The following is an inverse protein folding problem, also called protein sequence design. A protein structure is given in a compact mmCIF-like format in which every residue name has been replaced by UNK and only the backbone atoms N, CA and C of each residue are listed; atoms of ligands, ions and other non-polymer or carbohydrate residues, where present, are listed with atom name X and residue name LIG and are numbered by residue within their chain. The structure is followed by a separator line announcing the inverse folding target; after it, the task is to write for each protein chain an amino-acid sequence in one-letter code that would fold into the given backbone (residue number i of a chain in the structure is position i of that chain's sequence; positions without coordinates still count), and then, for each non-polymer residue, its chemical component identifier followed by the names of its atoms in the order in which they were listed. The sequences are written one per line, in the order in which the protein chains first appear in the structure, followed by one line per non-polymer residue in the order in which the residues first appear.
data_IF_502741320021
#
_entry.id   IF_502741320021
#
_cell.length_a   1.000
_cell.length_b   1.000
_cell.length_c   1.000
_cell.angle_alpha   90.00
_cell.angle_beta   90.00
_cell.angle_gamma   90.00
#
_symmetry.space_group_name_H-M   'P 1'
#
loop_
_entity.id
_entity.type
_entity.pdbx_description
1 polymer ?
#
# COMPACT_ATOMS: atom_id res chain seq x y z
N UNK A 1 34.88 47.02 6.97
CA UNK A 1 33.71 47.45 8.25
C UNK A 1 32.93 46.11 7.54
N UNK A 2 32.37 44.91 7.73
CA UNK A 2 31.60 43.60 7.39
C UNK A 2 31.59 43.42 5.90
N UNK A 3 31.67 41.70 5.83
CA UNK A 3 31.25 41.20 4.66
C UNK A 3 29.92 40.89 5.19
N UNK A 4 29.02 39.44 4.59
CA UNK A 4 29.10 38.47 4.03
C UNK A 4 27.76 38.65 3.12
N UNK A 5 27.81 37.33 1.92
CA UNK A 5 27.34 36.33 2.47
C UNK A 5 27.13 35.29 0.84
N UNK A 6 27.86 33.83 1.35
CA UNK A 6 27.40 33.35 -0.37
C UNK A 6 26.29 32.37 -0.38
N UNK A 7 26.23 32.60 -1.79
CA UNK A 7 24.81 31.83 -2.34
C UNK A 7 25.39 30.46 -2.66
N UNK A 8 24.77 30.22 -1.43
CA UNK A 8 25.25 27.96 -1.30
C UNK A 8 23.59 27.79 -2.00
N UNK A 9 23.69 27.33 -3.13
CA UNK A 9 22.58 27.03 -3.98
C UNK A 9 21.81 25.83 -3.04
N UNK A 10 20.27 26.15 -2.92
CA UNK A 10 19.04 24.91 -2.27
C UNK A 10 19.46 23.35 -2.86
N UNK A 11 20.50 22.89 -1.97
CA UNK A 11 19.80 21.97 -1.77
C UNK A 11 18.47 21.30 -2.43
N UNK A 12 17.61 21.19 -3.22
CA UNK A 12 16.61 20.98 -3.01
C UNK A 12 16.03 19.42 -1.98
N UNK A 13 15.46 20.41 -0.79
CA UNK A 13 14.67 19.27 0.02
C UNK A 13 13.57 18.97 -1.34
N UNK A 14 13.83 17.52 -1.80
CA UNK A 14 12.96 16.70 -1.84
C UNK A 14 11.85 15.97 -0.96
N UNK A 15 11.50 16.84 0.18
CA UNK A 15 10.33 16.26 0.73
C UNK A 15 9.61 15.63 0.03
N UNK A 16 9.82 14.21 -0.08
CA UNK A 16 9.52 13.40 -0.49
C UNK A 16 7.91 13.27 0.97
N UNK A 17 6.46 14.29 0.09
CA UNK A 17 5.23 14.08 1.03
C UNK A 17 5.17 12.29 0.74
N UNK A 18 5.78 11.57 1.06
CA UNK A 18 5.09 10.11 1.91
C UNK A 18 4.34 10.73 2.76
N UNK A 19 2.89 10.45 2.54
CA UNK A 19 1.51 10.44 3.23
C UNK A 19 2.11 9.52 3.96
N UNK A 20 2.58 9.99 5.53
CA UNK A 20 2.15 8.86 6.47
C UNK A 20 1.05 9.04 6.85
N UNK A 21 0.67 7.69 6.46
CA UNK A 21 -0.61 6.95 6.63
C UNK A 21 -0.55 6.69 8.47
N UNK A 22 -2.18 7.09 9.22
CA UNK A 22 -2.02 7.10 9.56
C UNK A 22 -2.18 5.33 10.41
N UNK A 23 -1.33 4.84 11.26
CA UNK A 23 -1.31 3.47 11.39
C UNK A 23 -2.38 3.03 12.93
N UNK A 24 -3.23 3.99 13.61
CA UNK A 24 -3.95 3.38 14.18
C UNK A 24 -5.34 3.30 13.29
N UNK A 25 -5.54 3.62 12.04
CA UNK A 25 -6.60 3.57 11.05
C UNK A 25 -6.65 2.07 10.96
N UNK A 26 -8.18 1.42 11.22
CA UNK A 26 -8.22 0.04 10.85
C UNK A 26 -8.11 -0.35 9.30
N UNK A 27 -7.65 0.30 8.36
CA UNK A 27 -7.67 -0.12 7.31
C UNK A 27 -6.49 -0.18 6.71
N UNK A 28 -5.58 0.59 7.52
CA UNK A 28 -3.60 0.50 7.43
C UNK A 28 -3.18 -1.30 7.51
N UNK A 29 -2.98 -1.58 6.38
CA UNK A 29 -1.97 -3.01 6.48
C UNK A 29 -0.26 -2.53 6.51
N UNK A 30 0.15 -3.33 6.93
CA UNK A 30 1.74 -3.59 6.46
C UNK A 30 2.12 -4.52 5.25
N UNK A 31 3.30 -4.49 4.78
CA UNK A 31 3.38 -5.08 3.56
C UNK A 31 5.20 -5.11 3.84
N UNK A 32 5.88 -5.75 3.11
CA UNK A 32 7.08 -6.04 3.08
C UNK A 32 7.82 -6.56 2.06
N UNK A 33 8.69 -5.46 1.93
CA UNK A 33 9.04 -5.00 0.59
C UNK A 33 10.25 -4.99 1.06
N UNK A 34 11.28 -6.01 0.02
CA UNK A 34 12.61 -5.99 -0.53
C UNK A 34 13.05 -5.45 -1.31
N UNK A 35 14.40 -4.55 -0.76
CA UNK A 35 15.43 -3.52 -1.39
C UNK A 35 16.98 -4.12 -1.10
N UNK A 36 16.98 -3.72 -2.21
CA UNK A 36 18.84 -3.69 -2.54
C UNK A 36 19.71 -2.76 -1.75
N UNK A 37 20.58 -3.49 -1.06
CA UNK A 37 21.76 -2.45 -0.66
C UNK A 37 23.04 -3.23 -1.06
N UNK A 38 24.21 -2.55 -1.11
CA UNK A 38 25.45 -2.31 -1.65
C UNK A 38 26.51 -2.39 -0.78
N UNK A 39 26.74 -3.41 -0.67
CA UNK A 39 27.81 -3.66 0.62
C UNK A 39 29.20 -4.36 0.16
N UNK A 40 30.48 -3.79 0.59
CA UNK A 40 31.40 -4.57 0.63
C UNK A 40 31.74 -5.57 1.37
N UNK A 41 32.22 -6.81 0.23
CA UNK A 41 32.32 -7.55 1.57
C UNK A 41 33.73 -7.81 0.60
N UNK A 42 34.54 -8.72 1.67
CA UNK A 42 35.78 -9.59 1.46
C UNK A 42 35.85 -10.55 0.44
N UNK A 43 36.70 -11.08 -0.24
CA UNK A 43 36.46 -12.54 -0.46
C UNK A 43 37.81 -12.75 -0.92
N UNK A 44 38.25 -14.11 -1.00
CA UNK A 44 39.15 -14.96 -1.45
C UNK A 44 39.69 -14.80 -2.97
N UNK A 45 40.46 -14.40 -3.54
CA UNK A 45 41.00 -14.24 -5.06
C UNK A 45 42.48 -14.87 -5.36
N UNK A 46 42.16 -15.82 -5.90
CA UNK A 46 43.68 -16.41 -6.82
C UNK A 46 44.81 -14.82 -7.44
N UNK A 47 45.81 -15.09 -7.11
CA UNK A 47 46.63 -14.34 -8.02
C UNK A 47 48.30 -15.17 -8.01
N UNK A 48 48.58 -14.55 -9.15
CA UNK A 48 49.87 -15.56 -9.80
C UNK A 48 50.90 -14.82 -9.54
N UNK A 49 51.59 -15.60 -9.51
CA UNK A 49 53.35 -15.22 -8.78
C UNK A 49 54.22 -15.47 -9.70
N UNK A 50 54.51 -15.20 -10.30
CA UNK A 50 55.72 -15.21 -11.30
C UNK A 50 57.04 -15.80 -10.31
N UNK A 51 57.77 -16.97 -10.68
CA UNK A 51 59.06 -16.87 -10.07
C UNK A 51 60.29 -15.35 -10.39
N UNK A 52 60.60 -15.71 -9.38
CA UNK A 52 62.13 -14.56 -9.59
C UNK A 52 63.04 -15.68 -10.71
N UNK A 53 63.49 -15.99 -10.74
CA UNK A 53 64.65 -16.67 -12.15
C UNK A 53 63.47 -17.56 -13.45
N UNK A 54 64.11 -16.88 -14.63
CA UNK A 54 63.02 -16.61 -15.84
C UNK A 54 64.42 -18.25 -16.07
N UNK A 55 62.86 -18.44 -17.29
CA UNK A 55 62.70 -19.91 -18.08
C UNK A 55 63.80 -19.59 -19.48
N UNK A 56 65.18 -19.65 -19.02
CA UNK A 56 65.90 -19.29 -20.46
C UNK A 56 66.89 -20.15 -20.04
N UNK A 57 67.78 -21.11 -19.90
CA UNK A 57 68.59 -21.86 -19.67
C UNK A 57 68.55 -23.13 -20.90
N UNK A 58 69.39 -22.66 -22.16
CA UNK A 58 68.87 -24.22 -23.12
C UNK A 58 69.99 -24.93 -23.01
N UNK A 59 71.04 -25.25 -22.18
CA UNK A 59 71.98 -26.08 -22.49
C UNK A 59 72.23 -27.40 -21.26
N UNK A 60 71.24 -27.39 -20.10
CA UNK A 60 72.10 -28.13 -18.85
C UNK A 60 70.62 -28.95 -18.42
N UNK A 61 70.83 -30.41 -19.02
CA UNK A 61 70.11 -31.81 -18.63
C UNK A 61 68.17 -30.80 -18.86
N UNK A 62 67.46 -32.24 -17.73
CA UNK A 62 66.16 -31.93 -17.58
C UNK A 62 65.74 -30.89 -16.91
N UNK A 63 65.06 -29.86 -18.37
CA UNK A 63 64.57 -28.47 -17.88
C UNK A 63 63.62 -28.57 -17.00
N UNK A 64 63.29 -28.54 -15.71
CA UNK A 64 62.21 -28.00 -14.63
C UNK A 64 61.81 -27.42 -14.65
N UNK A 65 61.47 -26.39 -15.39
CA UNK A 65 60.84 -25.09 -15.39
C UNK A 65 60.15 -24.64 -13.99
N UNK A 66 60.41 -24.14 -12.92
CA UNK A 66 59.99 -23.21 -11.96
C UNK A 66 58.29 -22.94 -12.27
N UNK A 67 57.14 -23.17 -11.81
CA UNK A 67 56.07 -22.75 -12.18
C UNK A 67 55.57 -21.95 -11.71
N UNK A 68 54.67 -20.63 -12.13
CA UNK A 68 53.86 -19.94 -11.46
C UNK A 68 53.25 -20.24 -10.33
N UNK A 69 53.37 -19.92 -8.79
CA UNK A 69 52.38 -19.84 -8.06
C UNK A 69 51.08 -19.53 -8.30
N UNK A 70 49.97 -20.00 -7.31
CA UNK A 70 48.60 -19.34 -6.99
C UNK A 70 49.03 -18.74 -5.52
N UNK A 71 48.33 -17.74 -5.16
CA UNK A 71 48.52 -16.94 -3.80
C UNK A 71 47.41 -16.50 -4.28
N UNK A 72 46.35 -17.51 -2.48
CA UNK A 72 44.94 -16.31 -2.47
C UNK A 72 45.52 -15.29 -2.03
N UNK A 73 44.25 -14.49 -1.88
CA UNK A 73 44.40 -12.95 -1.10
C UNK A 73 43.53 -12.37 -1.04
N UNK A 74 42.48 -11.63 0.36
CA UNK A 74 41.64 -11.27 0.42
C UNK A 74 41.66 -9.85 -0.06
N UNK A 75 40.15 -9.72 -1.32
CA UNK A 75 40.04 -8.07 -1.97
C UNK A 75 38.59 -8.02 -1.49
N UNK A 76 37.87 -6.80 -1.77
CA UNK A 76 36.75 -6.23 -1.51
C UNK A 76 36.47 -6.26 -2.43
N UNK A 77 35.25 -6.95 -3.27
CA UNK A 77 34.39 -6.95 -3.66
C UNK A 77 32.56 -6.37 -3.36
N UNK A 78 32.05 -5.46 -4.53
CA UNK A 78 30.20 -4.88 -4.59
C UNK A 78 29.88 -6.60 -4.32
N UNK A 79 28.32 -6.45 -3.59
CA UNK A 79 28.03 -7.61 -3.63
C UNK A 79 26.51 -6.69 -3.15
N UNK A 80 25.30 -7.01 -3.94
CA UNK A 80 23.82 -6.52 -3.55
C UNK A 80 23.20 -7.79 -2.58
N UNK A 81 23.05 -6.98 -1.71
CA UNK A 81 22.87 -7.52 -0.61
C UNK A 81 21.33 -7.72 -0.42
N UNK A 82 20.06 -8.04 -0.66
CA UNK A 82 18.85 -8.34 -0.13
C UNK A 82 18.55 -8.27 0.98
N UNK A 83 17.47 -7.05 1.61
CA UNK A 83 17.01 -7.04 2.91
C UNK A 83 15.62 -6.36 2.61
N UNK A 84 15.04 -6.76 3.73
CA UNK A 84 13.19 -6.40 3.81
C UNK A 84 12.95 -5.50 4.89
N UNK A 85 12.22 -4.77 4.58
CA UNK A 85 11.65 -3.37 5.46
C UNK A 85 10.15 -3.75 5.27
N UNK A 86 9.44 -3.33 6.72
CA UNK A 86 7.96 -3.19 6.65
C UNK A 86 7.28 -1.65 5.98
N UNK A 87 6.31 -1.95 5.61
CA UNK A 87 5.70 -0.64 5.16
C UNK A 87 4.35 -0.85 5.45
N UNK A 88 3.92 0.46 5.20
CA UNK A 88 2.18 1.04 5.54
C UNK A 88 1.70 1.24 4.26
N UNK A 89 0.29 0.66 3.90
CA UNK A 89 -0.76 0.97 3.31
C UNK A 89 -1.48 0.79 3.38
N UNK A 90 -2.75 1.65 2.67
CA UNK A 90 -4.03 1.04 2.96
C UNK A 90 -4.53 -0.74 2.37
N UNK A 91 -5.29 -1.08 2.92
CA UNK A 91 -5.84 -2.93 2.73
C UNK A 91 -6.25 -2.72 1.01
N UNK A 92 -6.46 -3.87 0.60
CA UNK A 92 -6.89 -4.19 -0.75
C UNK A 92 -8.50 -3.61 -0.51
N UNK A 93 -9.06 -2.42 -1.57
CA UNK A 93 -10.39 -1.87 -1.88
C UNK A 93 -10.30 -0.92 -0.96
N UNK A 94 -9.29 -0.01 -0.18
CA UNK A 94 -9.28 1.02 -0.22
C UNK A 94 -8.10 2.26 -0.58
N UNK A 95 -8.57 3.07 -0.99
CA UNK A 95 -7.58 4.53 -1.41
C UNK A 95 -6.76 5.38 -0.21
N UNK A 96 -5.71 5.61 -0.59
CA UNK A 96 -5.54 6.76 0.48
C UNK A 96 -5.55 8.37 -0.08
N UNK A 97 -6.66 8.66 0.99
CA UNK A 97 -6.57 10.09 0.75
C UNK A 97 -6.26 10.93 2.25
N UNK A 98 -5.85 11.74 2.03
CA UNK A 98 -4.68 12.47 3.19
C UNK A 98 -4.12 12.18 4.52
N UNK A 99 -4.14 10.49 4.39
CA UNK A 99 -3.44 9.91 5.54
C UNK A 99 -4.36 9.04 5.99
N UNK A 100 -5.83 9.10 5.31
CA UNK A 100 -6.73 8.14 5.98
C UNK A 100 -7.59 6.68 4.79
N UNK A 101 -7.29 6.06 5.23
CA UNK A 101 -7.94 4.82 4.36
C UNK A 101 -9.59 4.88 3.95
N UNK A 102 -9.93 5.53 2.42
CA UNK A 102 -10.82 5.58 2.23
C UNK A 102 -11.34 4.33 1.29
N UNK A 103 -12.62 4.11 1.80
CA UNK A 103 -13.14 2.42 0.57
C UNK A 103 -13.40 2.98 -0.62
N UNK A 104 -13.05 1.81 -1.65
CA UNK A 104 -13.47 2.17 -2.98
C UNK A 104 -14.50 1.00 -3.46
N UNK A 105 -16.05 1.72 -3.77
CA UNK A 105 -16.90 1.40 -4.12
C UNK A 105 -16.89 1.41 -5.97
N UNK A 106 -17.25 0.17 -6.59
CA UNK A 106 -17.11 0.05 -8.53
C UNK A 106 -17.98 1.12 -8.90
N UNK A 107 -19.22 0.84 -7.78
CA UNK A 107 -20.35 2.24 -8.37
C UNK A 107 -20.59 3.09 -7.33
N UNK A 108 -20.71 4.21 -7.55
CA UNK A 108 -21.47 5.67 -7.06
C UNK A 108 -22.48 4.82 -6.04
N UNK A 109 -22.49 5.89 -5.00
CA UNK A 109 -23.85 5.00 -4.04
C UNK A 109 -24.55 6.28 -4.14
N UNK A 110 -25.87 6.21 -5.24
CA UNK A 110 -26.17 7.55 -5.43
C UNK A 110 -26.92 8.47 -4.36
N UNK A 111 -27.74 7.38 -2.93
CA UNK A 111 -28.69 7.87 -2.37
C UNK A 111 -27.73 7.10 -1.01
N UNK A 112 -26.56 7.20 -0.59
CA UNK A 112 -25.65 6.65 0.22
C UNK A 112 -24.54 6.99 0.49
N UNK A 113 -23.59 6.12 1.32
CA UNK A 113 -22.13 6.21 0.79
C UNK A 113 -21.20 4.85 1.33
N UNK A 114 -19.75 4.71 0.48
CA UNK A 114 -19.01 3.97 0.77
C UNK A 114 -18.19 3.52 1.78
N UNK A 115 -18.92 2.37 2.08
CA UNK A 115 -18.76 2.37 3.98
C UNK A 115 -17.44 1.12 3.70
N UNK A 116 -17.18 0.16 3.00
CA UNK A 116 -16.51 -1.39 2.69
C UNK A 116 -15.93 -1.09 1.61
N UNK A 117 -15.49 -1.81 0.97
CA UNK A 117 -15.19 -2.31 -0.67
C UNK A 117 -16.36 -2.76 -1.22
N UNK A 118 -16.81 -2.09 -2.06
CA UNK A 118 -17.88 -2.21 -2.87
C UNK A 118 -19.38 -2.24 -2.12
N UNK A 119 -19.09 -1.46 -0.79
CA UNK A 119 -20.57 -2.05 0.03
C UNK A 119 -20.98 -0.50 0.24
N UNK A 120 -22.10 0.01 -0.20
CA UNK A 120 -23.14 0.96 -0.49
C UNK A 120 -23.81 1.40 0.99
N UNK A 121 -23.65 2.23 1.55
CA UNK A 121 -24.74 2.03 3.31
C UNK A 121 -25.76 2.96 2.36
N UNK A 122 -27.04 2.86 2.28
CA UNK A 122 -27.95 3.58 1.59
C UNK A 122 -28.68 4.71 2.51
N UNK A 123 -29.35 5.50 2.38
CA UNK A 123 -30.35 7.01 3.14
C UNK A 123 -31.38 6.20 3.29
N UNK A 124 -32.37 6.02 4.32
CA UNK A 124 -33.28 5.32 4.34
C UNK A 124 -34.29 6.03 2.99
N UNK A 125 -35.02 5.03 2.91
CA UNK A 125 -36.06 5.10 1.32
C UNK A 125 -35.19 4.35 0.32
N UNK A 126 -34.21 4.23 0.25
CA UNK A 126 -33.51 3.58 -0.82
C UNK A 126 -32.91 2.01 -0.70
N UNK A 127 -32.65 1.27 -1.58
CA UNK A 127 -31.90 0.05 -1.44
C UNK A 127 -31.45 -0.32 -3.36
N UNK A 128 -30.50 -1.11 -3.38
CA UNK A 128 -29.96 -1.74 -3.94
C UNK A 128 -28.08 -1.24 -3.58
N UNK A 129 -27.42 -2.22 -4.69
CA UNK A 129 -26.02 -1.98 -4.41
C UNK A 129 -25.50 -0.93 -4.66
N UNK A 130 -25.79 0.37 -5.31
CA UNK A 130 -26.00 1.18 -5.30
C UNK A 130 -26.68 2.36 -4.88
N UNK A 131 -27.39 2.14 -4.15
CA UNK A 131 -28.65 2.58 -3.67
C UNK A 131 -29.73 3.50 -4.92
N UNK A 132 -29.61 3.06 -5.84
CA UNK A 132 -30.26 3.84 -6.72
C UNK A 132 -31.76 3.23 -7.07
N UNK A 133 -32.48 2.31 -6.14
CA UNK A 133 -33.38 2.03 -6.42
C UNK A 133 -34.72 2.33 -4.36
N UNK A 134 -35.48 2.96 -5.34
CA UNK A 134 -36.84 3.26 -3.77
C UNK A 134 -37.12 1.78 -3.10
N UNK A 135 -37.49 1.81 -1.96
CA UNK A 135 -37.80 0.56 -1.02
C UNK A 135 -39.23 0.29 -1.73
N UNK A 136 -39.36 -0.91 -1.67
CA UNK A 136 -41.16 -1.65 -2.11
C UNK A 136 -41.92 -1.08 -1.07
N UNK A 137 -43.30 -0.91 -1.64
CA UNK A 137 -44.54 -0.57 -0.39
C UNK A 137 -44.59 -1.58 0.42
N UNK A 138 -44.08 -0.84 1.44
CA UNK A 138 -44.43 -2.01 3.20
C UNK A 138 -43.34 -2.00 3.75
N UNK A 139 -41.88 -1.54 3.40
CA UNK A 139 -40.65 -1.54 3.68
C UNK A 139 -40.51 -0.62 3.66
N UNK A 140 -39.60 -0.09 5.08
CA UNK A 140 -38.76 1.22 5.27
C UNK A 140 -37.70 0.84 5.83
N UNK A 141 -37.02 2.37 6.34
CA UNK A 141 -35.33 2.08 6.45
C UNK A 141 -34.04 2.38 6.05
N UNK A 142 -33.01 2.25 6.19
CA UNK A 142 -31.56 1.93 5.40
C UNK A 142 -32.02 1.07 4.59
N UNK A 143 -31.43 0.70 2.94
CA UNK A 143 -32.03 -0.71 2.87
C UNK A 143 -33.06 -1.04 2.73
N UNK A 144 -33.98 -0.66 3.38
CA UNK A 144 -35.24 -1.22 3.25
C UNK A 144 -35.74 -2.58 4.06
N UNK A 145 -34.84 -2.92 5.55
CA UNK A 145 -35.00 -3.89 6.43
C UNK A 145 -36.13 -4.54 6.88
N UNK A 146 -36.82 -2.85 6.64
CA UNK A 146 -37.81 -2.93 8.27
C UNK A 146 -39.26 -3.53 7.08
N UNK A 147 -39.94 -3.97 8.05
CA UNK A 147 -41.37 -3.94 7.52
C UNK A 147 -42.28 -3.52 8.12
N UNK A 148 -43.48 -2.72 7.53
CA UNK A 148 -44.27 -1.90 7.87
C UNK A 148 -45.16 -2.31 8.88
N UNK A 149 -45.53 -1.85 9.99
CA UNK A 149 -46.12 -2.59 10.69
C UNK A 149 -47.65 -2.11 10.68
N UNK A 150 -48.22 -1.05 9.92
CA UNK A 150 -48.90 -0.41 9.74
C UNK A 150 -50.24 -1.69 9.16
N UNK A 151 -51.51 -1.43 9.49
CA UNK A 151 -52.98 -1.65 9.47
C UNK A 151 -53.09 -2.13 8.26
N UNK A 152 -54.07 -3.21 8.44
CA UNK A 152 -54.58 -4.21 7.30
C UNK A 152 -54.60 -3.33 5.75
N UNK A 153 -54.48 -1.92 5.46
CA UNK A 153 -55.07 -1.37 4.09
C UNK A 153 -53.60 0.32 4.18
N UNK A 154 -52.76 0.48 5.06
CA UNK A 154 -52.06 2.02 5.14
C UNK A 154 -50.83 1.33 4.49
N UNK A 155 -50.39 2.68 3.99
CA UNK A 155 -48.89 2.20 2.96
C UNK A 155 -47.93 2.86 4.07
N UNK A 156 -46.76 2.75 4.39
CA UNK A 156 -45.89 3.65 5.18
C UNK A 156 -45.17 4.18 4.40
N UNK A 157 -44.71 5.39 5.39
CA UNK A 157 -43.23 6.26 4.78
C UNK A 157 -42.11 5.47 4.50
N UNK A 158 -41.17 5.06 3.20
CA UNK A 158 -40.41 4.18 3.58
C UNK A 158 -38.99 4.92 4.09
N UNK A 159 -38.85 6.34 3.96
CA UNK A 159 -37.76 6.78 4.85
C UNK A 159 -38.07 6.73 6.73
N UNK A 160 -38.84 6.74 6.81
CA UNK A 160 -39.83 7.70 8.69
C UNK A 160 -40.30 6.03 9.36
N UNK A 161 -41.16 4.96 8.24
CA UNK A 161 -41.93 4.51 8.75
C UNK A 161 -43.21 4.58 9.28
N UNK A 162 -43.21 5.71 8.82
CA UNK A 162 -44.73 6.66 9.24
C UNK A 162 -45.89 5.97 8.80
N UNK A 163 -47.17 5.05 9.16
CA UNK A 163 -48.04 4.70 8.06
C UNK A 163 -48.65 6.14 7.67
N UNK A 164 -48.72 6.42 6.61
CA UNK A 164 -50.31 7.08 5.70
C UNK A 164 -51.21 6.56 6.19
N UNK A 165 -52.93 6.76 7.08
CA UNK A 165 -53.73 6.82 7.33
C UNK A 165 -54.18 7.60 5.87
N UNK A 166 -55.69 7.02 5.54
CA UNK A 166 -56.23 7.57 4.57
C UNK A 166 -57.00 8.79 5.22
N UNK A 167 -57.88 10.01 4.85
CA UNK A 167 -58.07 10.88 5.31
C UNK A 167 -59.01 10.88 6.21
N UNK A 168 -59.02 10.79 7.55
CA UNK A 168 -60.17 10.92 8.92
C UNK A 168 -59.55 9.85 9.61
N UNK A 169 -58.24 9.39 9.59
CA UNK A 169 -58.00 8.35 10.90
C UNK A 169 -56.82 8.39 11.80
N UNK A 170 -56.66 9.62 13.02
CA UNK A 170 -55.30 9.44 14.01
C UNK A 170 -54.86 8.72 14.43
N UNK A 171 -53.43 8.34 14.41
CA UNK A 171 -52.46 7.28 15.19
C UNK A 171 -53.20 7.48 16.30
N UNK A 172 -53.51 6.58 17.55
CA UNK A 172 -53.78 6.39 19.13
C UNK A 172 -52.60 7.63 19.85
N UNK A 173 -53.27 7.98 20.48
CA UNK A 173 -52.30 9.09 21.43
C UNK A 173 -51.94 8.14 22.52
#
# INVERSE_FOLDING_TARGET
MSPPLCPLLLLAVGLRLAGTLNPSDPNTCSFWESFTTTTKESHSRPFSLLPSEPCERPWEGPHTCPQPTVVYRTVYRQVVKTDHRQRLQCCHGFYESRGFCVPLCAQECVHGRCVAPNQCQCVPGWRGDDCSSECAPGMWGPQCDKPCSCGNNSSCDPKSGVCSCPSGLQPPN
#
